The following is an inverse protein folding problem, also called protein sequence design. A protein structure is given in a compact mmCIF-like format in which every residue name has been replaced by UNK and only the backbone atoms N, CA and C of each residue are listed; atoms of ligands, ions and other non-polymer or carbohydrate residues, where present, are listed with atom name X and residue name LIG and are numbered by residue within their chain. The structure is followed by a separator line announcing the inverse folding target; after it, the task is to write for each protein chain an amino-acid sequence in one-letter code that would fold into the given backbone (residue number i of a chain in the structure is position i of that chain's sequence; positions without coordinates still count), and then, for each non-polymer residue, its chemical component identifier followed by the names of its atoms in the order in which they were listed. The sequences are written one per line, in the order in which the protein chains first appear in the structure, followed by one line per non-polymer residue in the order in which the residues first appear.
data_IF_008048379016
#
_entry.id   IF_008048379016
#
_cell.length_a   1.000
_cell.length_b   1.000
_cell.length_c   1.000
_cell.angle_alpha   90.00
_cell.angle_beta   90.00
_cell.angle_gamma   90.00
#
_symmetry.space_group_name_H-M   'P 1'
#
loop_
_entity.id
_entity.type
_entity.pdbx_description
1 polymer ?
#
# COMPACT_ATOMS: atom_id res chain seq x y z
N UNK A 1 -17.16 12.57 8.45
CA UNK A 1 -15.91 12.72 9.06
C UNK A 1 -15.96 13.46 10.26
N UNK A 2 -14.84 13.20 11.28
CA UNK A 2 -14.82 14.28 12.61
C UNK A 2 -13.18 14.69 12.35
N UNK A 3 -13.11 15.70 12.98
CA UNK A 3 -12.28 17.13 12.73
C UNK A 3 -11.96 17.34 13.79
N UNK A 4 -10.85 17.69 14.50
CA UNK A 4 -11.23 17.84 15.92
C UNK A 4 -9.78 19.33 15.74
N UNK A 5 -10.81 20.41 16.39
CA UNK A 5 -10.20 21.73 16.37
C UNK A 5 -9.49 22.42 17.57
N UNK A 6 -8.70 23.37 17.41
CA UNK A 6 -8.74 24.06 18.46
C UNK A 6 -9.87 25.49 18.24
N UNK A 7 -8.94 26.17 19.42
CA UNK A 7 -9.69 27.45 19.95
C UNK A 7 -9.68 28.47 18.37
N UNK A 8 -8.89 28.65 17.66
CA UNK A 8 -8.45 28.85 16.62
C UNK A 8 -9.59 28.60 15.35
N UNK A 9 -9.82 27.58 15.21
CA UNK A 9 -10.74 26.88 14.41
C UNK A 9 -9.19 25.70 13.42
N UNK A 10 -8.12 25.67 13.86
CA UNK A 10 -6.91 24.65 12.98
C UNK A 10 -7.65 23.51 13.47
N UNK A 11 -7.14 22.29 12.63
CA UNK A 11 -7.33 20.82 12.67
C UNK A 11 -6.12 20.62 13.31
N UNK A 12 -6.55 20.04 14.12
CA UNK A 12 -4.88 19.22 14.78
C UNK A 12 -5.53 17.59 14.67
N UNK A 13 -6.66 17.23 14.68
CA UNK A 13 -6.40 15.38 14.56
C UNK A 13 -7.96 15.36 13.48
N UNK A 14 -7.87 14.01 13.10
CA UNK A 14 -8.44 13.75 12.24
C UNK A 14 -9.19 12.14 12.59
N UNK A 15 -10.24 11.95 13.31
CA UNK A 15 -10.67 10.14 13.81
C UNK A 15 -11.96 10.70 14.78
N UNK A 16 -12.13 9.29 15.35
CA UNK A 16 -13.69 9.04 16.79
C UNK A 16 -13.32 9.43 17.66
N UNK A 17 -11.71 9.50 18.25
CA UNK A 17 -11.66 9.11 19.97
C UNK A 17 -11.42 10.99 19.93
N UNK A 18 -12.46 11.04 21.22
CA UNK A 18 -11.88 12.32 21.72
C UNK A 18 -10.87 13.22 22.28
N UNK A 19 -10.59 14.51 21.97
CA UNK A 19 -9.31 14.84 22.03
C UNK A 19 -9.28 15.59 23.40
N UNK A 20 -8.80 16.62 24.24
CA UNK A 20 -8.56 16.71 25.63
C UNK A 20 -8.60 18.49 24.76
N UNK A 21 -8.92 19.58 25.58
CA UNK A 21 -9.01 20.42 24.74
C UNK A 21 -9.18 21.09 23.22
N UNK A 22 -9.39 20.18 22.69
CA UNK A 22 -10.20 20.21 20.99
C UNK A 22 -11.67 19.99 21.20
N UNK A 23 -11.92 20.28 20.17
CA UNK A 23 -13.38 20.40 20.27
C UNK A 23 -13.54 19.50 18.84
N UNK A 24 -14.78 18.64 18.57
CA UNK A 24 -15.24 17.58 17.17
C UNK A 24 -16.38 18.65 16.75
N UNK A 25 -15.91 18.42 15.67
CA UNK A 25 -16.76 19.12 14.60
C UNK A 25 -16.98 18.31 13.27
N UNK A 26 -18.50 17.59 13.51
CA UNK A 26 -18.62 16.69 12.55
C UNK A 26 -18.72 17.13 11.38
N UNK A 27 -18.13 17.10 10.11
CA UNK A 27 -18.10 17.10 8.65
C UNK A 27 -19.48 16.44 8.11
N UNK A 28 -20.22 16.60 6.84
CA UNK A 28 -20.92 15.81 6.01
C UNK A 28 -20.36 15.48 4.98
N UNK A 29 -20.38 14.48 4.40
CA UNK A 29 -19.88 13.26 3.60
C UNK A 29 -19.96 14.14 2.34
N UNK A 30 -21.24 14.98 1.79
CA UNK A 30 -21.16 15.82 1.23
C UNK A 30 -20.95 17.17 0.72
N UNK A 31 -20.07 17.25 -0.07
CA UNK A 31 -19.17 18.33 -0.30
C UNK A 31 -18.09 18.39 0.71
N UNK A 32 -17.66 17.57 0.85
CA UNK A 32 -16.32 17.80 2.13
C UNK A 32 -14.79 17.83 1.07
N UNK A 33 -14.16 19.15 1.23
CA UNK A 33 -13.28 19.32 0.63
C UNK A 33 -12.06 18.89 0.99
N UNK A 34 -11.81 18.11 2.07
CA UNK A 34 -10.78 16.67 2.73
C UNK A 34 -10.97 15.58 2.28
N UNK A 35 -12.02 15.38 1.44
CA UNK A 35 -12.29 13.86 0.93
C UNK A 35 -10.90 13.44 0.33
N UNK A 36 -10.75 11.88 0.39
CA UNK A 36 -9.60 11.43 0.36
C UNK A 36 -8.22 12.15 -0.07
N UNK A 37 -8.14 13.28 1.44
CA UNK A 37 -6.75 13.81 1.75
C UNK A 37 -6.25 13.17 2.75
N UNK A 38 -4.61 12.51 2.88
CA UNK A 38 -4.43 12.38 4.11
C UNK A 38 -4.34 13.30 5.18
N UNK A 39 -4.37 12.65 6.38
CA UNK A 39 -5.02 13.46 7.57
C UNK A 39 -3.74 14.30 7.65
N UNK A 40 -2.21 14.18 7.61
CA UNK A 40 -0.98 14.85 7.92
C UNK A 40 -1.48 16.64 6.75
N UNK A 41 -1.97 16.53 6.01
CA UNK A 41 -2.57 17.51 4.89
C UNK A 41 -3.75 18.05 5.46
N UNK A 42 -4.53 17.40 6.10
CA UNK A 42 -5.90 17.70 6.65
C UNK A 42 -5.36 18.80 8.10
N UNK A 43 -4.39 18.34 8.62
CA UNK A 43 -3.80 19.11 10.01
C UNK A 43 -3.32 20.57 9.90
N UNK A 44 -3.08 20.58 8.01
CA UNK A 44 -2.25 22.19 8.20
C UNK A 44 -3.47 23.10 7.24
N UNK A 45 -4.65 23.00 7.82
CA UNK A 45 -5.71 23.85 7.48
C UNK A 45 -6.20 24.00 8.57
N UNK A 46 -6.71 25.27 8.71
CA UNK A 46 -7.98 26.17 9.52
C UNK A 46 -8.98 26.14 9.16
N UNK A 47 -10.31 26.13 10.26
CA UNK A 47 -12.01 25.61 8.98
C UNK A 47 -12.33 26.72 9.67
N UNK A 48 -13.54 27.41 9.03
CA UNK A 48 -14.78 27.78 9.43
C UNK A 48 -16.41 26.77 9.12
N UNK A 49 -16.89 26.46 10.06
CA UNK A 49 -18.19 25.27 9.72
C UNK A 49 -19.44 25.99 9.70
N UNK A 50 -20.35 25.66 9.10
CA UNK A 50 -22.24 25.72 8.90
C UNK A 50 -22.37 25.08 8.98
N UNK A 51 -23.47 24.16 9.64
CA UNK A 51 -23.99 23.18 9.70
C UNK A 51 -23.22 21.51 8.52
N UNK A 52 -22.26 21.62 9.18
CA UNK A 52 -21.59 20.40 8.90
C UNK A 52 -20.66 20.31 7.66
N UNK A 53 -21.00 21.76 7.01
CA UNK A 53 -20.11 22.28 5.72
C UNK A 53 -19.05 23.28 6.29
N UNK A 54 -17.69 23.04 4.90
CA UNK A 54 -16.94 23.80 5.37
C UNK A 54 -17.46 24.91 4.64
N UNK A 55 -17.15 26.50 5.32
CA UNK A 55 -17.41 27.25 4.33
C UNK A 55 -16.30 28.13 4.31
N UNK A 56 -15.40 28.21 4.76
CA UNK A 56 -13.82 28.70 4.75
C UNK A 56 -12.69 27.79 5.19
N UNK A 57 -11.75 27.44 4.48
CA UNK A 57 -10.17 26.50 4.45
C UNK A 57 -9.47 27.55 4.52
N UNK A 58 -8.36 27.32 4.90
CA UNK A 58 -7.18 28.49 4.81
C UNK A 58 -5.80 27.59 5.22
N UNK A 59 -4.46 27.68 4.53
CA UNK A 59 -3.34 26.98 5.53
C UNK A 59 -3.02 27.45 6.63
N UNK A 60 -2.74 27.41 7.47
CA UNK A 60 -2.09 28.17 8.62
C UNK A 60 -0.25 27.48 8.83
N UNK A 61 -0.38 26.84 7.93
CA UNK A 61 1.49 26.05 7.88
C UNK A 61 1.65 26.63 6.39
N UNK A 62 3.20 26.64 6.33
CA UNK A 62 3.91 27.19 4.85
C UNK A 62 3.56 26.21 3.83
N UNK A 63 2.95 26.59 2.23
CA UNK A 63 2.43 26.03 1.55
C UNK A 63 3.46 24.90 1.14
N UNK A 64 5.22 25.54 1.45
CA UNK A 64 6.17 24.03 0.85
C UNK A 64 5.89 23.26 2.14
N UNK A 65 5.41 22.62 3.16
CA UNK A 65 5.03 22.09 3.98
C UNK A 65 3.86 21.28 3.32
N UNK A 66 2.95 21.58 2.94
CA UNK A 66 2.04 21.07 1.80
C UNK A 66 2.22 20.46 1.03
N UNK A 67 2.65 21.22 0.00
CA UNK A 67 3.71 20.35 -1.10
C UNK A 67 4.44 19.39 -0.81
N UNK A 68 5.31 19.21 0.05
CA UNK A 68 6.03 18.31 0.47
C UNK A 68 5.56 16.82 0.84
N UNK A 69 4.44 17.19 2.15
CA UNK A 69 3.53 16.53 1.97
C UNK A 69 2.34 15.31 0.88
N UNK A 70 2.21 15.93 -0.11
CA UNK A 70 1.29 15.65 -1.38
C UNK A 70 2.87 14.52 -1.97
N UNK A 71 3.92 15.04 -1.96
CA UNK A 71 5.12 15.04 -2.72
C UNK A 71 5.18 13.14 -2.11
N UNK A 72 5.32 12.89 -0.93
CA UNK A 72 5.51 12.28 -0.39
C UNK A 72 4.34 11.41 -0.08
N UNK A 73 3.04 11.93 -0.32
CA UNK A 73 2.05 10.88 -0.33
C UNK A 73 2.25 10.24 -1.91
N UNK A 74 2.68 10.68 -2.71
CA UNK A 74 2.89 9.77 -4.17
C UNK A 74 3.98 8.76 -4.68
N UNK A 75 5.10 9.32 -3.54
CA UNK A 75 5.73 8.57 -3.43
C UNK A 75 5.90 7.34 -2.64
N UNK A 76 4.74 7.54 -1.57
CA UNK A 76 4.55 6.45 -0.93
C UNK A 76 3.25 5.12 -1.63
N UNK A 77 2.30 5.93 -2.54
CA UNK A 77 1.79 5.19 -3.22
C UNK A 77 2.22 4.56 -4.38
N UNK A 78 3.44 4.65 -4.80
CA UNK A 78 4.84 4.62 -6.11
C UNK A 78 5.02 3.52 -5.49
N UNK A 79 5.59 3.24 -4.13
CA UNK A 79 6.61 2.26 -3.13
C UNK A 79 5.61 1.12 -3.27
N UNK A 80 4.19 1.09 -3.05
CA UNK A 80 3.38 0.62 -2.51
C UNK A 80 2.84 -0.42 -3.87
N UNK A 81 2.94 0.18 -4.91
CA UNK A 81 2.65 -0.37 -6.36
C UNK A 81 3.77 -0.94 -6.75
N UNK A 82 5.34 -0.89 -6.49
CA UNK A 82 6.39 -1.31 -6.84
C UNK A 82 6.42 -2.69 -5.79
N UNK A 83 5.93 -2.66 -4.44
CA UNK A 83 6.29 -3.53 -3.46
C UNK A 83 5.38 -4.92 -3.94
N UNK A 84 3.74 -4.50 -4.65
CA UNK A 84 2.74 -5.67 -5.32
C UNK A 84 3.19 -6.15 -5.61
N UNK A 85 4.30 -5.29 -7.26
CA UNK A 85 4.19 -5.81 -8.55
C UNK A 85 5.62 -6.45 -8.18
N UNK A 86 6.58 -6.44 -7.26
CA UNK A 86 7.49 -7.36 -6.74
C UNK A 86 7.04 -8.96 -6.22
N UNK A 87 6.16 -8.67 -5.35
CA UNK A 87 5.66 -9.48 -4.93
C UNK A 87 4.88 -10.51 -5.87
N UNK A 88 4.27 -10.01 -6.54
CA UNK A 88 3.40 -11.25 -7.94
C UNK A 88 4.87 -11.62 -8.77
N UNK A 89 6.63 -10.82 -8.89
CA UNK A 89 7.09 -11.39 -9.23
C UNK A 89 7.93 -12.58 -8.93
N UNK A 90 7.71 -12.30 -7.99
CA UNK A 90 8.60 -13.39 -6.58
C UNK A 90 7.75 -14.61 -6.58
N UNK A 91 6.26 -14.46 -7.04
CA UNK A 91 5.25 -15.81 -6.81
C UNK A 91 5.54 -16.32 -8.04
N UNK A 92 5.76 -15.53 -9.39
CA UNK A 92 6.19 -15.96 -10.65
C UNK A 92 7.33 -16.83 -10.89
N UNK A 93 8.46 -16.39 -10.49
CA UNK A 93 10.14 -16.65 -9.99
C UNK A 93 9.58 -18.13 -9.15
N UNK A 94 8.91 -18.24 -7.99
CA UNK A 94 8.74 -19.59 -7.32
C UNK A 94 8.00 -20.60 -8.25
N UNK A 95 7.02 -20.11 -9.03
CA UNK A 95 6.11 -21.49 -9.93
C UNK A 95 7.51 -21.74 -10.87
N UNK A 96 8.29 -20.83 -11.97
CA UNK A 96 9.26 -21.33 -12.97
C UNK A 96 10.03 -21.86 -11.91
N UNK A 97 10.46 -21.88 -10.89
CA UNK A 97 11.68 -22.36 -10.70
C UNK A 97 10.73 -24.26 -9.86
N UNK A 98 9.66 -24.22 -9.31
CA UNK A 98 9.41 -25.72 -9.19
C UNK A 98 8.93 -25.99 -10.20
N UNK A 99 8.64 -25.66 -11.68
CA UNK A 99 8.41 -26.19 -12.82
C UNK A 99 9.65 -26.72 -13.33
N UNK A 100 10.56 -26.43 -12.94
CA UNK A 100 12.53 -26.19 -13.64
C UNK A 100 12.88 -27.95 -12.93
N UNK A 101 12.72 -27.84 -11.32
CA UNK A 101 12.76 -28.67 -10.91
C UNK A 101 12.05 -29.86 -10.92
N UNK A 102 10.95 -29.93 -11.28
CA UNK A 102 9.73 -31.17 -11.60
C UNK A 102 10.77 -31.88 -12.91
N UNK A 103 10.64 -30.85 -14.06
CA UNK A 103 11.45 -30.46 -15.29
C UNK A 103 12.45 -31.98 -15.16
N UNK A 104 13.24 -31.19 -14.23
CA UNK A 104 14.92 -32.12 -14.39
C UNK A 104 14.89 -32.82 -13.54
N UNK A 105 14.17 -33.30 -12.44
CA UNK A 105 13.84 -34.85 -11.82
C UNK A 105 13.17 -36.01 -12.59
N UNK A 106 12.29 -35.14 -13.90
CA UNK A 106 11.98 -36.28 -15.14
C UNK A 106 12.93 -36.42 -15.62
N UNK A 107 13.47 -35.66 -16.14
CA UNK A 107 14.81 -36.11 -17.04
C UNK A 107 16.13 -36.81 -16.70
N UNK A 108 16.29 -36.60 -15.12
CA UNK A 108 17.08 -37.51 -14.61
C UNK A 108 16.97 -39.02 -14.26
N UNK A 109 15.12 -38.98 -14.05
CA UNK A 109 14.43 -40.27 -14.28
C UNK A 109 14.17 -41.22 -15.49
N UNK A 110 14.50 -40.12 -16.49
CA UNK A 110 15.06 -40.80 -18.03
C UNK A 110 15.98 -41.75 -17.83
N UNK A 111 16.60 -40.54 -17.90
CA UNK A 111 18.04 -40.95 -17.49
C UNK A 111 18.76 -42.21 -16.96
N UNK A 112 18.27 -42.06 -16.09
CA UNK A 112 18.56 -43.41 -14.63
C UNK A 112 17.89 -45.01 -15.66
N UNK A 113 16.31 -44.78 -16.23
CA UNK A 113 15.82 -45.87 -17.13
C UNK A 113 16.84 -46.37 -18.28
N UNK A 114 17.10 -44.89 -18.93
CA UNK A 114 18.02 -45.36 -19.96
C UNK A 114 19.46 -45.72 -19.73
N UNK A 115 19.72 -45.91 -18.61
CA UNK A 115 21.37 -46.54 -18.38
C UNK A 115 20.99 -47.78 -17.52
N UNK A 116 19.90 -48.38 -17.25
CA UNK A 116 19.08 -49.29 -16.70
C UNK A 116 18.94 -50.50 -18.25
N UNK A 117 18.64 -49.75 -18.90
CA UNK A 117 18.34 -50.37 -20.65
C UNK A 117 19.51 -50.74 -20.98
N UNK A 118 20.65 -49.69 -21.02
CA UNK A 118 22.06 -50.17 -21.52
C UNK A 118 22.93 -50.99 -20.60
N UNK A 119 22.98 -51.06 -19.92
CA UNK A 119 23.74 -51.86 -18.42
C UNK A 119 22.89 -53.24 -19.30
N UNK A 120 21.61 -53.61 -19.13
CA UNK A 120 21.04 -54.70 -19.03
C UNK A 120 21.65 -55.29 -20.91
N UNK A 121 21.77 -54.59 -21.65
CA UNK A 121 22.17 -54.81 -23.04
C UNK A 121 23.43 -55.21 -23.11
N UNK A 122 24.35 -54.45 -22.38
CA UNK A 122 25.91 -54.65 -22.50
C UNK A 122 26.12 -55.66 -21.52
N UNK A 123 25.55 -56.32 -20.02
CA UNK A 123 26.11 -57.24 -19.45
C UNK A 123 25.05 -58.70 -20.05
N UNK A 124 25.75 -59.54 -20.33
CA UNK A 124 25.42 -60.98 -21.00
C UNK A 124 24.07 -61.47 -19.64
N UNK A 125 22.89 -61.93 -20.10
CA UNK A 125 22.25 -62.37 -19.33
C UNK A 125 22.36 -63.95 -19.50
N UNK A 126 22.57 -64.30 -18.24
CA UNK A 126 22.76 -65.91 -18.05
C UNK A 126 21.70 -67.04 -18.42
#
# INVERSE_FOLDING_TARGET
MVVFVNSKGEIKDVGTTKQVDLVGVVLRDEENPFKDWPIAKICCYRIETFDGYVTMMTPYVDTRIIEHIDQLGKQIDNNTSDIQTNSEDIVTTQEGLAETYEETNTSITQLEEALVEVYEIIVPQE
#
